data_IF_563615973638
#
_entry.id   IF_563615973638
#
_cell.length_a   1.000
_cell.length_b   1.000
_cell.length_c   1.000
_cell.angle_alpha   90.00
_cell.angle_beta   90.00
_cell.angle_gamma   90.00
#
_symmetry.space_group_name_H-M   'P 1'
#
loop_
_entity.id
_entity.type
_entity.pdbx_description
1 polymer ?
#
# COMPACT_ATOMS: atom_id res chain seq x y z
N UNK A 1 -13.23 8.72 -12.39
CA UNK A 1 -12.54 8.73 -11.52
C UNK A 1 -11.83 7.89 -10.89
N UNK A 2 -10.68 7.79 -10.22
CA UNK A 2 -10.47 6.70 -9.18
C UNK A 2 -10.61 7.15 -7.84
N UNK A 3 -11.09 6.23 -7.19
CA UNK A 3 -11.17 5.78 -5.90
C UNK A 3 -10.50 5.94 -5.10
N UNK A 4 -10.23 6.38 -4.07
CA UNK A 4 -9.24 7.04 -2.86
C UNK A 4 -8.50 5.25 -2.43
N UNK A 5 -9.51 4.19 -2.48
CA UNK A 5 -8.83 2.44 -2.85
C UNK A 5 -7.99 2.20 -3.91
N UNK A 6 -7.89 2.45 -4.95
CA UNK A 6 -7.25 2.53 -6.20
C UNK A 6 -6.27 3.23 -5.69
N UNK A 7 -6.13 4.48 -5.16
CA UNK A 7 -4.89 5.37 -5.12
C UNK A 7 -3.83 4.82 -4.50
N UNK A 8 -4.54 4.03 -2.97
CA UNK A 8 -4.24 3.58 -1.93
C UNK A 8 -3.08 2.41 -2.49
N UNK A 9 -4.59 1.43 -3.23
CA UNK A 9 -3.10 0.17 -3.87
C UNK A 9 -2.48 0.28 -4.71
N UNK A 10 -2.46 1.53 -5.40
CA UNK A 10 -1.55 2.13 -6.78
C UNK A 10 -0.18 2.23 -5.43
N UNK A 11 -0.29 3.36 -4.84
CA UNK A 11 0.55 3.42 -3.99
C UNK A 11 1.47 2.90 -2.97
N UNK A 12 0.48 2.09 -2.25
CA UNK A 12 1.03 0.66 -1.60
C UNK A 12 2.40 -0.05 -2.78
N UNK A 13 1.46 -0.35 -3.57
CA UNK A 13 2.32 -1.06 -4.82
C UNK A 13 3.52 -0.71 -5.20
N UNK A 14 3.83 0.32 -5.13
CA UNK A 14 4.90 1.25 -6.21
C UNK A 14 5.91 1.24 -5.15
N UNK A 15 5.70 2.25 -3.69
CA UNK A 15 6.47 1.72 -2.72
C UNK A 15 7.11 0.64 -2.69
N UNK A 16 5.89 -0.50 -2.13
CA UNK A 16 6.72 -1.35 -1.80
C UNK A 16 7.79 -2.40 -3.30
N UNK A 17 7.54 -1.84 -4.70
CA UNK A 17 8.31 -2.27 -5.34
C UNK A 17 9.88 -1.49 -5.52
N UNK A 18 9.54 -0.34 -5.11
CA UNK A 18 10.77 0.47 -4.51
C UNK A 18 11.84 0.35 -3.67
N UNK A 19 11.14 -0.17 -2.72
CA UNK A 19 11.65 -0.97 -1.34
C UNK A 19 12.64 -2.70 -2.11
N UNK A 20 12.03 -2.68 -3.18
CA UNK A 20 12.19 -4.39 -3.15
C UNK A 20 12.15 -5.10 -2.41
N UNK A 21 10.71 -4.79 -1.90
CA UNK A 21 9.94 -6.04 -0.84
C UNK A 21 8.88 -6.63 -1.63
N UNK A 22 8.67 -7.95 -0.83
CA UNK A 22 7.91 -8.88 -1.78
C UNK A 22 6.55 -8.76 -0.98
N UNK A 23 5.49 -9.32 -1.45
CA UNK A 23 4.35 -9.49 -0.57
C UNK A 23 4.36 -10.22 0.34
N UNK A 24 5.37 -11.00 0.55
CA UNK A 24 5.37 -11.58 1.45
C UNK A 24 6.29 -10.69 2.80
N UNK A 25 7.27 -10.36 2.13
CA UNK A 25 8.20 -9.32 2.82
C UNK A 25 7.52 -8.15 3.37
N UNK A 26 6.83 -7.31 3.12
CA UNK A 26 5.63 -6.28 3.50
C UNK A 26 4.53 -6.81 4.17
N UNK A 27 3.83 -8.01 3.97
CA UNK A 27 2.90 -8.75 5.06
C UNK A 27 3.63 -9.10 6.64
N UNK A 28 5.16 -9.55 6.21
CA UNK A 28 6.15 -9.80 7.50
C UNK A 28 6.39 -8.69 8.28
N UNK A 29 6.24 -7.45 7.30
CA UNK A 29 6.85 -6.29 8.02
C UNK A 29 5.87 -5.53 8.86
N UNK A 30 4.92 -5.56 8.12
CA UNK A 30 3.28 -5.07 9.23
C UNK A 30 2.63 -5.94 9.95
N UNK A 31 2.93 -6.96 10.44
CA UNK A 31 2.64 -8.07 11.07
C UNK A 31 0.57 -8.12 10.28
N UNK A 32 0.78 -8.46 8.80
CA UNK A 32 -0.67 -9.10 8.18
C UNK A 32 -0.39 -10.09 7.45
N UNK A 33 -1.34 -10.96 6.69
CA UNK A 33 -1.31 -11.54 6.69
C UNK A 33 -1.12 -11.64 4.74
N UNK A 34 -0.11 -12.21 3.84
CA UNK A 34 0.19 -12.01 2.71
C UNK A 34 -0.86 -12.11 1.56
N UNK A 35 -2.20 -12.75 2.17
CA UNK A 35 -2.90 -12.51 0.93
C UNK A 35 -3.95 -11.02 0.98
N UNK A 36 -3.83 -10.58 2.16
CA UNK A 36 -4.83 -9.06 2.93
C UNK A 36 -3.84 -7.97 1.97
N UNK A 37 -2.22 -8.45 1.80
CA UNK A 37 -1.43 -7.18 1.01
C UNK A 37 -1.61 -7.64 -0.31
N UNK A 38 -1.93 -9.01 -0.79
CA UNK A 38 -1.99 -8.97 -2.23
C UNK A 38 -3.34 -8.67 -2.53
N UNK A 39 -4.21 -8.82 -1.93
CA UNK A 39 -5.89 -8.13 -1.72
C UNK A 39 -5.86 -6.05 -1.44
N UNK A 40 -5.16 -6.23 -1.08
CA UNK A 40 -5.15 -4.31 -0.79
C UNK A 40 -4.92 -3.89 -2.54
N UNK A 41 -3.27 -4.23 -2.68
CA UNK A 41 -2.94 -3.74 -4.34
C UNK A 41 -3.26 -4.14 -5.39
N UNK A 42 -4.57 -5.24 -5.37
CA UNK A 42 -5.72 -5.05 -6.09
C UNK A 42 -6.77 -4.03 -5.82
N UNK A 43 -7.04 -3.52 -5.13
CA UNK A 43 -7.66 -2.48 -4.63
C UNK A 43 -9.26 -3.45 -4.06
N UNK A 44 -9.13 -4.78 -3.41
CA UNK A 44 -10.13 -5.48 -3.20
C UNK A 44 -10.41 -5.52 -1.78
N UNK A 45 -9.83 -4.70 -0.84
CA UNK A 45 -10.26 -4.75 0.52
C UNK A 45 -10.69 -2.67 0.99
N UNK A 46 -11.61 -2.82 1.54
CA UNK A 46 -12.01 -1.50 2.85
C UNK A 46 -11.17 -1.54 3.57
N UNK A 47 -9.58 -0.51 3.81
CA UNK A 47 -8.43 -1.17 4.95
C UNK A 47 -8.99 0.01 5.68
N UNK A 48 -8.78 -0.41 7.23
CA UNK A 48 -8.97 0.27 8.47
C UNK A 48 -7.57 1.04 8.70
N UNK A 49 -8.28 2.33 9.65
CA UNK A 49 -7.08 3.18 9.39
C UNK A 49 -5.66 2.94 10.00
N UNK A 50 -6.10 2.02 11.19
CA UNK A 50 -4.72 1.53 11.66
C UNK A 50 -3.94 0.54 10.97
N UNK A 51 -4.60 -0.18 9.96
CA UNK A 51 -3.42 -0.60 8.65
C UNK A 51 -3.29 -0.26 8.04
N UNK A 52 -3.84 0.91 7.95
CA UNK A 52 -2.98 1.73 6.75
C UNK A 52 -1.55 2.26 7.39
N UNK A 53 -1.88 2.71 8.60
CA UNK A 53 -0.68 3.30 9.61
C UNK A 53 0.85 1.60 9.55
N UNK A 54 0.07 0.79 9.78
CA UNK A 54 1.19 -0.16 10.12
C UNK A 54 1.48 -0.13 9.17
N UNK A 55 0.93 -0.49 7.52
CA UNK A 55 1.67 -0.25 6.49
C UNK A 55 2.69 0.96 5.75
N UNK A 56 2.35 2.25 6.05
CA UNK A 56 3.34 3.23 5.81
C UNK A 56 4.40 3.43 6.82
N UNK A 57 4.22 2.81 8.53
CA UNK A 57 5.36 2.32 8.93
C UNK A 57 6.20 1.13 8.17
N UNK A 58 6.01 0.13 7.93
CA UNK A 58 6.81 -0.62 7.09
C UNK A 58 7.40 -0.63 6.04
N UNK A 59 6.31 0.34 5.49
CA UNK A 59 7.42 0.87 4.02
C UNK A 59 7.66 2.27 4.60
N UNK A 60 8.04 2.88 5.52
CA UNK A 60 9.11 4.21 6.44
C UNK A 60 8.46 5.13 5.50
N UNK A 61 6.92 5.32 5.85
CA UNK A 61 6.31 6.51 4.83
C UNK A 61 5.49 7.34 5.72
N UNK A 62 4.99 8.64 5.46
CA UNK A 62 4.07 9.10 6.22
C UNK A 62 2.60 8.63 5.24
N UNK A 63 1.44 8.13 6.45
CA UNK A 63 0.26 7.50 6.28
C UNK A 63 -0.43 8.24 4.66
N UNK A 64 -0.44 9.69 5.09
CA UNK A 64 -1.13 10.09 3.87
C UNK A 64 -0.22 10.28 2.33
N UNK A 65 0.65 9.74 2.47
CA UNK A 65 1.77 9.59 1.12
C UNK A 65 0.95 8.42 0.58
N UNK A 66 0.12 7.67 1.13
CA UNK A 66 -0.21 6.53 0.35
C UNK A 66 -1.54 6.85 -0.01
N UNK A 67 -2.52 7.86 0.40
CA UNK A 67 -3.90 8.47 -0.27
C UNK A 67 -3.30 9.73 -1.18
N UNK A 68 -2.57 9.90 -1.52
CA UNK A 68 -2.21 11.00 -2.62
C UNK A 68 -2.42 10.52 -3.66
N UNK A 69 -2.40 11.63 -4.76
CA UNK A 69 -2.54 11.17 -6.50
C UNK A 69 -1.53 11.28 -6.89
N UNK A 70 -0.36 10.55 -6.67
CA UNK A 70 1.16 11.00 -7.45
C UNK A 70 0.59 11.07 -8.66
N UNK A 71 0.93 12.16 -9.59
CA UNK A 71 0.81 12.88 -11.15
C UNK A 71 1.63 11.90 -11.89
N UNK A 72 2.87 11.65 -11.33
CA UNK A 72 3.84 11.14 -11.94
C UNK A 72 4.65 9.48 -11.75
N UNK A 73 3.81 8.67 -12.65
CA UNK A 73 5.09 7.90 -13.26
C UNK A 73 3.83 7.22 -14.37
N UNK A 74 3.14 7.67 -15.35
CA UNK A 74 3.00 7.41 -17.22
C UNK A 74 4.59 7.28 -17.60
N UNK A 75 5.28 6.34 -17.50
CA UNK A 75 6.45 5.96 -18.61
C UNK A 75 5.52 5.41 -19.39
#
# INVERSE_FOLDING_TARGET
MTSLRVTFANNVKAIRQDKNLSQEGLAFACNLHRTYISDIERGKRNVSIDNIEKIALALEVNPYELLIKNKMKLK
#
